data_IF_654001903946
#
_entry.id   IF_654001903946
#
_cell.length_a   1.000
_cell.length_b   1.000
_cell.length_c   1.000
_cell.angle_alpha   90.00
_cell.angle_beta   90.00
_cell.angle_gamma   90.00
#
_symmetry.space_group_name_H-M   'P 1'
#
loop_
_entity.id
_entity.type
_entity.pdbx_description
1 polymer ?
#
# COMPACT_ATOMS: atom_id res chain seq x y z
N UNK A 1 44.04 -20.17 16.74
CA UNK A 1 42.81 -20.10 16.40
C UNK A 1 41.96 -19.42 15.49
N UNK A 2 42.02 -19.38 14.57
CA UNK A 2 40.92 -18.05 13.89
C UNK A 2 39.71 -18.39 14.05
N UNK A 3 39.25 -17.43 14.69
CA UNK A 3 37.49 -17.52 14.06
C UNK A 3 37.01 -16.84 13.55
N UNK A 4 36.51 -17.86 12.43
CA UNK A 4 34.93 -17.35 12.03
C UNK A 4 34.43 -16.39 12.31
N UNK A 5 34.26 -15.63 11.93
CA UNK A 5 32.78 -14.44 12.22
C UNK A 5 32.13 -15.14 11.07
N UNK A 6 30.64 -15.72 11.83
CA UNK A 6 29.63 -15.60 10.49
C UNK A 6 29.38 -14.38 9.79
N UNK A 7 29.57 -14.76 8.79
CA UNK A 7 29.21 -13.42 7.77
C UNK A 7 27.84 -13.26 7.82
N UNK A 8 27.38 -12.24 8.57
CA UNK A 8 26.01 -12.07 8.50
C UNK A 8 25.54 -11.58 6.97
N UNK A 9 24.47 -12.98 6.58
CA UNK A 9 24.22 -12.58 5.11
C UNK A 9 23.56 -11.37 4.65
N UNK A 10 24.51 -10.76 3.80
CA UNK A 10 24.46 -9.10 3.27
C UNK A 10 22.42 -9.55 2.57
N UNK A 11 22.17 -10.75 2.19
CA UNK A 11 20.84 -10.46 1.92
C UNK A 11 19.57 -10.21 2.34
N UNK A 12 20.01 -9.46 3.86
CA UNK A 12 18.74 -9.26 4.34
C UNK A 12 17.96 -7.80 3.86
N UNK A 13 18.56 -7.51 2.82
CA UNK A 13 18.02 -6.04 2.44
C UNK A 13 16.32 -5.90 1.91
N UNK A 14 15.45 -6.81 1.86
CA UNK A 14 14.20 -7.34 1.95
C UNK A 14 13.66 -7.72 2.24
N UNK A 15 14.55 -8.17 3.64
CA UNK A 15 13.55 -9.35 4.21
C UNK A 15 12.06 -8.97 5.52
N UNK A 16 11.37 -9.40 5.20
CA UNK A 16 9.55 -8.86 6.37
C UNK A 16 10.02 -10.04 6.86
N UNK A 17 10.49 -9.45 8.07
CA UNK A 17 10.11 -9.97 9.51
C UNK A 17 9.00 -9.71 10.36
N UNK A 18 8.17 -10.83 11.04
CA UNK A 18 7.18 -11.03 11.88
C UNK A 18 7.51 -11.90 13.27
N UNK A 19 6.92 -10.79 14.24
CA UNK A 19 7.58 -11.16 15.38
C UNK A 19 5.94 -11.31 16.15
N UNK A 20 5.50 -12.39 16.98
CA UNK A 20 4.44 -12.43 17.89
C UNK A 20 4.70 -11.77 19.32
N UNK A 21 4.06 -10.93 19.92
CA UNK A 21 4.14 -10.60 21.11
C UNK A 21 3.63 -10.83 22.13
N UNK A 22 1.99 -11.63 21.61
CA UNK A 22 1.41 -12.18 22.70
C UNK A 22 0.45 -13.52 21.79
N UNK A 23 0.45 -14.56 22.97
CA UNK A 23 -0.06 -15.59 22.40
C UNK A 23 1.14 -16.56 21.78
N UNK A 24 0.07 -17.90 21.27
CA UNK A 24 0.80 -19.03 20.66
C UNK A 24 0.06 -19.46 19.52
N UNK A 25 0.07 -18.84 18.26
CA UNK A 25 -0.37 -19.28 17.41
C UNK A 25 0.30 -20.82 16.72
N UNK A 26 -1.19 -21.22 15.96
CA UNK A 26 -0.78 -22.82 15.43
C UNK A 26 0.67 -22.48 14.08
N UNK A 27 0.86 -23.56 13.95
CA UNK A 27 1.39 -23.22 12.21
C UNK A 27 0.37 -23.05 11.16
N UNK A 28 -0.60 -23.23 11.34
CA UNK A 28 -1.32 -23.48 10.18
C UNK A 28 -1.92 -21.99 10.41
N UNK A 29 -2.51 -21.19 11.30
CA UNK A 29 -2.43 -19.40 11.49
C UNK A 29 -1.49 -18.67 10.99
N UNK A 30 -0.22 -19.11 11.45
CA UNK A 30 0.67 -18.57 10.95
C UNK A 30 1.13 -18.49 9.19
N UNK A 31 0.94 -19.34 8.57
CA UNK A 31 0.46 -19.65 7.06
C UNK A 31 -0.52 -19.24 6.24
N UNK A 32 -1.59 -18.81 7.00
CA UNK A 32 -2.68 -18.16 6.50
C UNK A 32 -2.31 -16.96 6.63
N UNK A 33 -1.58 -16.34 8.26
CA UNK A 33 -1.00 -14.67 7.81
C UNK A 33 -0.51 -14.65 6.81
N UNK A 34 0.95 -15.47 6.95
CA UNK A 34 1.62 -15.04 5.72
C UNK A 34 0.66 -14.77 4.29
N UNK A 35 0.34 -16.32 4.09
CA UNK A 35 -0.42 -16.52 2.79
C UNK A 35 -1.53 -14.63 2.62
N UNK A 36 -2.23 -14.31 3.46
CA UNK A 36 -3.14 -13.32 2.54
C UNK A 36 -2.05 -11.66 3.55
N UNK A 37 -0.42 -11.61 3.95
CA UNK A 37 -0.08 -10.54 3.65
C UNK A 37 1.03 -10.63 2.25
N UNK A 38 1.37 -12.03 1.72
CA UNK A 38 2.01 -11.90 0.98
C UNK A 38 1.00 -11.21 -0.51
N UNK A 39 -0.16 -11.64 -0.26
CA UNK A 39 -1.44 -11.35 -1.84
C UNK A 39 -1.34 -10.14 -1.84
N UNK A 40 -1.70 -9.33 -0.74
CA UNK A 40 -1.86 -8.28 -0.20
C UNK A 40 -0.74 -7.10 -0.91
N UNK A 41 0.37 -7.27 -0.45
CA UNK A 41 2.16 -6.94 -0.90
C UNK A 41 2.15 -7.40 -2.51
N UNK A 42 1.38 -8.51 -2.56
CA UNK A 42 1.97 -8.67 -4.66
C UNK A 42 0.71 -8.18 -5.16
N UNK A 43 -0.18 -7.78 -4.93
CA UNK A 43 -1.67 -7.54 -5.16
C UNK A 43 -1.39 -5.53 -5.64
N UNK A 44 -0.91 -4.82 -4.24
CA UNK A 44 -0.57 -3.17 -4.10
C UNK A 44 0.46 -3.09 -4.83
N UNK A 45 1.38 -4.65 -5.19
CA UNK A 45 2.80 -3.91 -6.05
C UNK A 45 2.46 -3.65 -7.78
N UNK A 46 1.36 -5.02 -7.98
CA UNK A 46 0.70 -5.46 -9.37
C UNK A 46 0.08 -3.54 -10.07
N UNK A 47 -0.70 -3.26 -8.90
CA UNK A 47 -1.50 -2.00 -9.43
C UNK A 47 -0.93 -0.79 -9.09
N UNK A 48 0.14 -0.94 -8.51
CA UNK A 48 1.31 0.75 -8.15
C UNK A 48 1.87 0.61 -9.09
N UNK A 49 2.18 -1.04 -9.83
CA UNK A 49 3.29 -0.63 -10.61
C UNK A 49 2.45 -0.71 -12.56
N UNK A 50 1.10 -0.54 -12.38
CA UNK A 50 0.44 -0.46 -13.47
C UNK A 50 0.70 1.47 -13.64
N UNK A 51 1.39 1.61 -15.03
CA UNK A 51 1.41 2.89 -15.86
C UNK A 51 0.04 3.30 -16.14
N UNK A 52 -0.14 4.46 -14.94
CA UNK A 52 -1.56 5.34 -14.87
C UNK A 52 -1.89 5.87 -16.99
N UNK A 53 -2.17 5.19 -18.25
CA UNK A 53 -2.15 5.63 -19.24
C UNK A 53 -2.76 7.07 -18.44
N UNK A 54 -2.40 8.26 -18.76
CA UNK A 54 -3.24 9.25 -18.70
C UNK A 54 -5.01 9.38 -18.73
N UNK A 55 -5.75 8.79 -18.20
CA UNK A 55 -6.88 8.98 -17.96
C UNK A 55 -7.63 10.08 -17.54
N UNK A 56 -8.23 10.83 -17.81
CA UNK A 56 -8.88 12.17 -17.33
C UNK A 56 -9.70 11.47 -16.08
N UNK A 57 -8.87 11.63 -15.19
CA UNK A 57 -9.79 11.39 -13.54
C UNK A 57 -11.28 12.71 -13.68
N UNK A 58 -12.00 11.92 -13.18
CA UNK A 58 -13.08 12.66 -12.81
C UNK A 58 -13.31 13.91 -11.74
N UNK A 59 -12.52 13.87 -11.65
CA UNK A 59 -11.74 15.05 -10.56
C UNK A 59 -11.03 16.21 -11.66
N UNK A 60 -10.56 16.13 -12.14
CA UNK A 60 -10.02 16.68 -13.36
C UNK A 60 -10.47 17.06 -14.36
N UNK A 61 -12.13 16.72 -14.50
CA UNK A 61 -13.10 16.95 -15.46
C UNK A 61 -13.91 17.78 -14.49
N UNK A 62 -14.26 18.02 -12.94
CA UNK A 62 -15.08 18.43 -12.64
C UNK A 62 -14.25 19.77 -11.74
N UNK A 63 -12.85 19.92 -11.74
CA UNK A 63 -11.97 21.08 -11.41
C UNK A 63 -12.08 22.42 -12.85
N UNK A 64 -12.51 21.65 -14.24
CA UNK A 64 -12.67 22.40 -14.77
C UNK A 64 -13.65 23.24 -15.46
N UNK A 65 -14.87 22.53 -14.54
CA UNK A 65 -16.53 23.49 -15.13
C UNK A 65 -16.22 24.97 -13.21
N UNK A 66 -15.19 24.26 -12.78
CA UNK A 66 -15.26 25.25 -11.33
C UNK A 66 -14.08 26.28 -11.46
N UNK A 67 -14.04 26.28 -12.95
CA UNK A 67 -12.65 27.72 -13.41
C UNK A 67 -13.55 28.77 -13.61
N UNK A 68 -14.82 28.82 -14.12
CA UNK A 68 -15.90 29.74 -13.50
C UNK A 68 -16.03 30.10 -12.54
N UNK A 69 -16.24 30.89 -11.85
CA UNK A 69 -16.62 31.27 -10.70
C UNK A 69 -18.48 30.69 -10.34
N UNK A 70 -18.48 29.76 -9.37
CA UNK A 70 -19.49 29.54 -8.81
C UNK A 70 -20.35 30.70 -9.17
N UNK A 71 -22.10 30.13 -9.63
CA UNK A 71 -22.65 31.97 -9.71
C UNK A 71 -23.39 31.61 -7.94
N UNK A 72 -22.85 31.50 -7.09
CA UNK A 72 -23.37 32.14 -5.65
C UNK A 72 -24.93 32.49 -5.19
N UNK A 73 -25.74 32.91 -6.62
CA UNK A 73 -27.07 33.49 -7.05
C UNK A 73 -27.71 32.57 -6.56
N UNK A 74 -27.70 31.10 -7.30
CA UNK A 74 -27.80 29.86 -7.74
C UNK A 74 -28.38 29.15 -6.43
N UNK A 75 -28.51 29.69 -4.93
CA UNK A 75 -28.71 29.25 -3.64
C UNK A 75 -27.47 28.21 -2.40
N UNK A 76 -26.26 28.10 -3.30
CA UNK A 76 -25.46 27.63 -2.14
C UNK A 76 -25.12 27.94 -0.70
N UNK A 77 -26.29 28.07 -0.05
CA UNK A 77 -26.24 28.47 1.39
C UNK A 77 -26.85 26.81 1.68
N UNK A 78 -25.96 26.84 2.59
CA UNK A 78 -26.24 25.90 3.92
C UNK A 78 -27.46 26.27 4.78
N UNK A 79 -28.15 25.18 4.26
CA UNK A 79 -29.76 25.23 5.23
C UNK A 79 -28.88 24.62 6.55
#
# INVERSE_FOLDING_TARGET
MSGETPATDQNVAESIRIDVSRGAPTDDELAALIAVVTEAYTGETAEAVAEDRPERTAWAVSQRSLRQPLRRELGWTRG
#
